data_IF_678346699018
#
_entry.id   IF_678346699018
#
_cell.length_a   1.000
_cell.length_b   1.000
_cell.length_c   1.000
_cell.angle_alpha   90.00
_cell.angle_beta   90.00
_cell.angle_gamma   90.00
#
_symmetry.space_group_name_H-M   'P 1'
#
loop_
_entity.id
_entity.type
_entity.pdbx_description
1 polymer ?
#
# COMPACT_ATOMS: atom_id res chain seq x y z
N UNK A 1 67.28 21.91 30.68
CA UNK A 1 65.67 21.57 30.56
C UNK A 1 65.24 20.52 29.22
N UNK A 2 65.03 19.18 29.59
CA UNK A 2 64.43 18.35 28.36
C UNK A 2 63.99 17.69 28.81
N UNK A 3 63.09 18.12 27.69
CA UNK A 3 61.18 17.27 27.59
C UNK A 3 61.84 15.87 27.51
N UNK A 4 60.77 14.53 28.22
CA UNK A 4 60.66 13.46 27.78
C UNK A 4 59.82 13.26 26.40
N UNK A 5 61.06 12.24 25.30
CA UNK A 5 60.12 11.64 24.17
C UNK A 5 59.39 10.89 24.31
N UNK A 6 58.04 11.03 23.98
CA UNK A 6 57.28 9.78 24.25
C UNK A 6 57.11 8.96 23.16
N UNK A 7 57.66 7.52 23.11
CA UNK A 7 57.38 6.18 21.97
C UNK A 7 56.34 6.34 21.57
N UNK A 8 56.20 6.64 20.20
CA UNK A 8 54.85 6.43 18.95
C UNK A 8 54.71 5.33 18.72
N UNK A 9 54.80 4.20 19.84
CA UNK A 9 54.59 2.86 19.21
C UNK A 9 53.45 2.02 19.56
N UNK A 10 52.54 3.00 21.02
CA UNK A 10 51.20 2.57 21.02
C UNK A 10 49.96 3.26 20.15
N UNK A 11 50.64 3.94 19.60
CA UNK A 11 49.70 4.79 18.16
C UNK A 11 49.11 3.70 16.77
N UNK A 12 50.15 2.38 16.37
CA UNK A 12 49.96 1.90 15.46
C UNK A 12 49.13 0.69 15.83
N UNK A 13 48.90 0.57 17.04
CA UNK A 13 47.83 -0.61 17.54
C UNK A 13 46.54 0.09 17.82
N UNK A 14 46.13 1.38 18.01
CA UNK A 14 45.25 1.69 17.94
C UNK A 14 43.99 2.23 16.44
N UNK A 15 44.73 2.38 15.70
CA UNK A 15 45.00 2.93 14.40
C UNK A 15 44.09 1.04 13.89
N UNK A 16 45.55 0.01 14.07
CA UNK A 16 45.21 -1.05 13.54
C UNK A 16 43.50 -1.64 13.84
N UNK A 17 42.91 -0.97 15.00
CA UNK A 17 42.12 -1.89 15.65
C UNK A 17 40.71 -0.81 15.12
N UNK A 18 40.71 0.55 14.82
CA UNK A 18 39.86 1.02 14.41
C UNK A 18 39.69 1.06 12.46
N UNK A 19 40.89 0.25 12.14
CA UNK A 19 40.38 -0.62 10.70
C UNK A 19 39.50 -1.74 10.70
N UNK A 20 39.65 -2.59 11.22
CA UNK A 20 39.01 -3.36 11.89
C UNK A 20 37.49 -2.92 12.46
N UNK A 21 37.35 -2.43 12.65
CA UNK A 21 35.66 -2.22 13.17
C UNK A 21 35.14 -1.39 12.35
N UNK A 22 35.38 -0.73 11.26
CA UNK A 22 35.13 0.14 9.72
C UNK A 22 34.86 -1.21 8.38
N UNK A 23 34.27 -2.38 9.07
CA UNK A 23 34.37 -3.15 7.74
C UNK A 23 32.77 -3.01 6.88
N UNK A 24 32.85 -2.41 6.43
CA UNK A 24 31.23 -2.59 5.77
C UNK A 24 30.37 -4.01 5.61
N UNK A 25 29.72 -3.85 6.48
CA UNK A 25 28.57 -5.24 6.35
C UNK A 25 28.23 -5.21 4.87
N UNK A 26 28.67 -6.59 4.25
CA UNK A 26 28.24 -6.71 2.65
C UNK A 26 27.34 -7.29 3.27
N UNK A 27 25.89 -6.53 2.60
CA UNK A 27 24.74 -6.89 2.29
C UNK A 27 24.84 -8.25 1.39
N UNK A 28 25.24 -10.01 1.75
CA UNK A 28 25.35 -10.81 0.43
C UNK A 28 24.01 -11.07 0.34
N UNK A 29 23.21 -10.71 -1.03
CA UNK A 29 22.07 -10.41 -1.47
C UNK A 29 21.84 -11.97 -1.39
N UNK A 30 20.75 -13.29 -1.34
CA UNK A 30 20.75 -14.37 -1.12
C UNK A 30 20.71 -14.32 -3.14
N UNK A 31 21.91 -15.25 -3.89
CA UNK A 31 21.45 -15.76 -5.18
C UNK A 31 20.05 -15.30 -5.57
N UNK A 32 19.83 -14.41 -6.53
CA UNK A 32 18.28 -14.59 -6.55
C UNK A 32 17.86 -15.63 -7.74
N UNK A 33 17.11 -16.55 -6.64
CA UNK A 33 16.10 -17.48 -7.09
C UNK A 33 15.46 -17.42 -8.03
N UNK A 34 15.50 -17.46 -9.67
CA UNK A 34 14.71 -17.45 -10.47
C UNK A 34 13.81 -18.95 -10.48
N UNK A 35 13.06 -17.66 -10.01
CA UNK A 35 11.45 -18.99 -9.86
C UNK A 35 10.87 -18.71 -11.13
N UNK A 36 10.73 -19.97 -11.94
CA UNK A 36 9.83 -19.79 -13.48
C UNK A 36 8.96 -18.62 -12.88
N UNK A 37 8.90 -17.59 -13.99
CA UNK A 37 7.16 -17.00 -14.15
C UNK A 37 6.60 -17.68 -14.62
N UNK A 38 5.36 -17.87 -13.72
CA UNK A 38 4.03 -18.67 -14.08
C UNK A 38 3.13 -17.97 -14.74
N UNK A 39 3.50 -18.72 -16.15
CA UNK A 39 2.60 -17.87 -16.84
C UNK A 39 0.63 -18.29 -16.52
N UNK A 40 0.38 -16.43 -16.10
CA UNK A 40 -1.34 -16.83 -15.64
C UNK A 40 -1.99 -16.56 -16.86
N UNK A 41 -3.47 -16.89 -16.58
CA UNK A 41 -4.36 -16.64 -17.29
C UNK A 41 -4.97 -15.38 -17.33
N UNK A 42 -5.53 -14.46 -18.35
CA UNK A 42 -5.57 -13.11 -17.84
C UNK A 42 -7.13 -13.19 -17.22
N UNK A 43 -6.91 -12.16 -15.98
CA UNK A 43 -7.85 -12.17 -14.75
C UNK A 43 -8.92 -10.81 -14.98
N UNK A 44 -9.89 -10.87 -15.35
CA UNK A 44 -10.95 -9.87 -15.38
C UNK A 44 -11.49 -9.28 -14.45
N UNK A 45 -10.74 -7.85 -14.18
CA UNK A 45 -11.39 -7.60 -12.48
C UNK A 45 -13.02 -6.89 -13.38
N UNK A 46 -13.89 -7.33 -12.50
CA UNK A 46 -15.41 -6.67 -12.75
C UNK A 46 -15.69 -5.51 -11.79
N UNK A 47 -15.06 -5.47 -10.53
CA UNK A 47 -15.42 -4.70 -9.57
C UNK A 47 -14.13 -4.05 -9.42
N UNK A 48 -14.50 -2.63 -7.96
CA UNK A 48 -12.88 -2.10 -7.69
C UNK A 48 -12.96 -3.15 -6.16
N UNK A 49 -11.65 -3.01 -6.44
CA UNK A 49 -10.92 -3.74 -5.47
C UNK A 49 -10.40 -2.82 -3.79
N UNK A 50 -11.49 -3.46 -2.67
CA UNK A 50 -10.97 -2.81 -1.86
C UNK A 50 -9.70 -2.39 -1.75
N UNK A 51 -9.33 -0.90 -0.44
CA UNK A 51 -7.67 -0.71 -0.57
C UNK A 51 -7.92 -0.81 1.13
N UNK A 52 -8.61 -1.67 1.48
CA UNK A 52 -8.92 -2.34 3.18
C UNK A 52 -10.27 -3.56 3.38
N UNK A 53 -10.18 -4.34 3.63
CA UNK A 53 -11.19 -5.24 4.05
C UNK A 53 -12.97 -4.19 4.44
N UNK A 54 -12.74 -3.66 5.05
CA UNK A 54 -14.09 -2.42 5.53
C UNK A 54 -13.76 -1.15 5.35
N UNK A 55 -13.31 -1.21 4.23
CA UNK A 55 -13.44 0.95 3.92
C UNK A 55 -12.92 0.72 2.26
N UNK A 56 -13.77 1.40 1.48
CA UNK A 56 -13.79 1.86 0.26
C UNK A 56 -13.85 3.16 -0.05
N UNK A 57 -12.64 3.34 -0.44
CA UNK A 57 -12.23 4.68 -1.21
C UNK A 57 -12.26 4.89 -2.57
N UNK A 58 -13.23 5.88 -3.02
CA UNK A 58 -13.26 5.98 -4.23
C UNK A 58 -13.56 7.41 -4.77
N UNK A 59 -13.01 7.64 -6.10
CA UNK A 59 -13.54 9.38 -6.19
C UNK A 59 -14.49 9.51 -6.89
N UNK A 60 -15.92 10.07 -6.50
CA UNK A 60 -16.73 10.61 -7.39
C UNK A 60 -16.44 11.12 -8.66
N UNK A 61 -15.58 11.67 -8.88
CA UNK A 61 -15.19 12.39 -10.34
C UNK A 61 -15.02 11.34 -11.39
N UNK A 62 -14.55 10.32 -11.04
CA UNK A 62 -14.29 8.96 -12.37
C UNK A 62 -15.79 8.88 -12.84
N UNK A 63 -15.73 9.01 -13.95
CA UNK A 63 -16.81 8.32 -14.71
C UNK A 63 -16.91 6.76 -14.70
N UNK A 64 -18.62 6.68 -14.35
CA UNK A 64 -18.65 5.22 -14.13
C UNK A 64 -20.12 4.74 -15.63
N UNK A 65 -19.30 3.73 -15.58
CA UNK A 65 -20.33 3.36 -16.82
C UNK A 65 -21.34 2.32 -16.53
N UNK A 66 -22.63 2.16 -17.20
CA UNK A 66 -23.37 2.42 -18.83
C UNK A 66 -23.56 3.87 -18.46
N UNK A 67 -24.11 4.08 -17.45
CA UNK A 67 -24.75 5.83 -17.38
C UNK A 67 -23.94 6.27 -16.40
N UNK A 68 -23.74 7.85 -16.48
CA UNK A 68 -23.09 8.50 -15.19
C UNK A 68 -24.22 8.60 -14.35
N UNK A 69 -23.81 8.28 -12.99
CA UNK A 69 -24.71 8.79 -11.72
C UNK A 69 -25.42 9.84 -11.74
N UNK A 70 -27.04 9.81 -11.86
CA UNK A 70 -27.44 11.15 -11.24
C UNK A 70 -27.69 11.51 -10.08
N UNK A 71 -27.53 10.58 -8.93
CA UNK A 71 -26.87 11.11 -7.48
C UNK A 71 -26.18 10.05 -6.73
N UNK A 72 -26.33 10.29 -5.83
CA UNK A 72 -25.90 9.86 -4.48
C UNK A 72 -25.91 8.30 -4.70
N UNK A 73 -27.29 7.85 -4.92
CA UNK A 73 -27.71 6.46 -4.49
C UNK A 73 -27.44 5.38 -6.19
N UNK A 74 -27.36 6.09 -7.37
CA UNK A 74 -26.49 5.73 -8.18
C UNK A 74 -25.51 5.14 -7.94
N UNK A 75 -24.62 6.82 -7.47
CA UNK A 75 -23.13 6.23 -7.31
C UNK A 75 -22.88 5.33 -6.48
N UNK A 76 -23.76 5.30 -5.39
CA UNK A 76 -23.63 3.78 -4.46
C UNK A 76 -23.84 2.48 -4.75
N UNK A 77 -24.99 2.43 -5.62
CA UNK A 77 -24.82 0.85 -6.46
C UNK A 77 -23.71 0.27 -7.01
N UNK A 78 -23.08 1.16 -7.75
CA UNK A 78 -22.18 0.63 -8.26
C UNK A 78 -20.89 -0.26 -7.38
N UNK A 79 -20.77 0.25 -6.01
CA UNK A 79 -19.94 -0.16 -5.00
C UNK A 79 -20.61 -1.59 -4.13
N UNK A 80 -19.86 -2.85 -4.31
CA UNK A 80 -20.54 -4.10 -3.61
C UNK A 80 -21.17 -4.22 -2.72
N UNK A 81 -22.01 -4.66 -2.43
CA UNK A 81 -23.43 -4.71 -1.20
C UNK A 81 -24.39 -3.68 -0.86
N UNK A 82 -23.96 -2.70 -1.36
CA UNK A 82 -24.99 -1.45 -1.39
C UNK A 82 -26.12 -1.33 -2.83
N UNK A 83 -27.28 -1.45 -2.33
CA UNK A 83 -28.58 -1.82 -3.59
C UNK A 83 -29.35 -0.04 -3.43
N UNK A 84 -30.61 0.44 -4.22
CA UNK A 84 -31.12 1.04 -3.53
C UNK A 84 -32.90 0.84 -3.48
N UNK A 85 -33.70 1.39 -3.19
CA UNK A 85 -35.17 1.52 -2.82
C UNK A 85 -35.19 2.54 -3.79
N UNK A 86 -36.17 2.27 -4.90
CA UNK A 86 -36.38 3.26 -6.21
C UNK A 86 -37.61 4.15 -5.71
N UNK A 87 -37.17 5.62 -5.93
CA UNK A 87 -38.64 6.46 -5.59
C UNK A 87 -38.93 6.91 -6.88
N UNK A 88 -38.41 6.96 -8.31
CA UNK A 88 -38.76 7.34 -9.34
C UNK A 88 -37.31 7.31 -10.12
N UNK A 89 -37.44 8.17 -10.90
CA UNK A 89 -35.64 8.12 -12.09
C UNK A 89 -34.45 8.61 -10.98
N UNK A 90 -34.71 8.98 -9.58
CA UNK A 90 -33.97 9.97 -9.21
C UNK A 90 -34.48 10.13 -7.53
N UNK A 91 -32.87 10.09 -6.33
CA UNK A 91 -33.69 10.27 -5.30
C UNK A 91 -33.93 9.29 -4.23
N UNK A 92 -33.47 7.92 -5.12
CA UNK A 92 -33.41 6.94 -4.15
C UNK A 92 -32.84 6.11 -3.18
N UNK A 93 -33.46 5.20 -2.27
CA UNK A 93 -32.92 5.90 -0.80
C UNK A 93 -31.49 3.83 -0.52
N UNK A 94 -30.53 4.56 -0.52
CA UNK A 94 -29.46 3.57 -0.45
C UNK A 94 -29.07 2.53 1.13
N UNK A 95 -29.38 1.29 0.61
CA UNK A 95 -29.37 0.40 1.36
C UNK A 95 -28.20 -0.52 1.19
N UNK A 96 -27.30 -0.49 2.36
CA UNK A 96 -26.15 -1.48 2.84
C UNK A 96 -26.60 -2.86 3.21
N UNK A 97 -25.82 -4.06 2.50
CA UNK A 97 -26.23 -5.17 3.32
C UNK A 97 -27.89 -5.24 4.20
N UNK A 98 -28.56 -4.98 3.19
CA UNK A 98 -29.99 -4.45 4.09
C UNK A 98 -30.35 -3.83 5.03
N UNK A 99 -29.38 -2.43 5.85
CA UNK A 99 -29.68 -1.37 6.57
C UNK A 99 -29.76 -0.57 5.47
N UNK A 100 -30.69 0.48 5.92
CA UNK A 100 -30.90 1.93 5.42
C UNK A 100 -30.02 2.72 6.21
N UNK A 101 -28.95 3.80 5.31
CA UNK A 101 -28.43 4.67 6.03
C UNK A 101 -28.88 5.36 7.51
N UNK A 102 -29.99 5.84 7.59
CA UNK A 102 -29.87 6.32 8.92
C UNK A 102 -30.20 5.30 10.22
N UNK A 103 -29.65 4.16 9.89
CA UNK A 103 -28.62 3.53 10.77
C UNK A 103 -26.97 3.14 10.60
N UNK A 104 -26.74 3.57 10.29
CA UNK A 104 -24.95 3.95 10.42
C UNK A 104 -24.52 3.96 11.98
#
# INVERSE_FOLDING_TARGET
MSLPYFPARASSLAAALCYVFSAPAQSGQPPAVSLPVADMDPVVITAIAPSSPLTIVTDPKLPRQPLPASDGADYLKTIPGFSAIRNGGSNGDPVLRGMLSVRA
#
